data_IF_610096616306
#
_entry.id   IF_610096616306
#
_cell.length_a   1.000
_cell.length_b   1.000
_cell.length_c   1.000
_cell.angle_alpha   90.00
_cell.angle_beta   90.00
_cell.angle_gamma   90.00
#
_symmetry.space_group_name_H-M   'P 1'
#
loop_
_entity.id
_entity.type
_entity.pdbx_description
1 polymer ?
#
# COMPACT_ATOMS: atom_id res chain seq x y z
N UNK A 1 18.66 -10.21 1.05
CA UNK A 1 19.52 -10.70 2.28
C UNK A 1 18.77 -12.12 2.81
N UNK A 2 19.91 -13.13 3.70
CA UNK A 2 19.45 -14.09 4.62
C UNK A 2 19.56 -13.99 6.41
N UNK A 3 18.56 -14.29 6.54
CA UNK A 3 18.86 -13.88 8.22
C UNK A 3 17.48 -14.98 8.80
N UNK A 4 18.65 -15.38 9.99
CA UNK A 4 18.52 -16.71 10.75
C UNK A 4 16.72 -15.85 11.93
N UNK A 5 15.62 -16.22 12.15
CA UNK A 5 14.98 -16.02 12.79
C UNK A 5 13.77 -16.85 13.72
N UNK A 6 13.73 -17.22 14.53
CA UNK A 6 12.57 -17.72 15.29
C UNK A 6 11.67 -17.65 15.28
N UNK A 7 10.26 -18.34 14.38
CA UNK A 7 8.90 -18.33 14.06
C UNK A 7 8.06 -19.19 14.60
N UNK A 8 7.21 -19.04 15.54
CA UNK A 8 6.48 -19.65 15.94
C UNK A 8 5.86 -20.89 14.72
N UNK A 9 5.63 -22.13 14.96
CA UNK A 9 5.16 -23.28 13.73
C UNK A 9 3.62 -23.05 13.84
N UNK A 10 3.28 -22.18 14.51
CA UNK A 10 1.78 -22.17 14.71
C UNK A 10 1.50 -20.95 13.56
N UNK A 11 2.37 -20.21 13.95
CA UNK A 11 1.77 -18.66 13.31
C UNK A 11 1.91 -18.71 11.90
N UNK A 12 3.85 -19.36 11.82
CA UNK A 12 4.15 -19.62 10.31
C UNK A 12 3.10 -20.77 9.46
N UNK A 13 2.26 -21.60 9.94
CA UNK A 13 0.85 -22.07 9.53
C UNK A 13 -0.10 -21.61 8.99
N UNK A 14 -0.32 -20.49 9.87
CA UNK A 14 -1.33 -19.96 10.16
C UNK A 14 -1.20 -18.93 8.43
N UNK A 15 0.10 -18.63 8.64
CA UNK A 15 0.49 -17.30 7.53
C UNK A 15 0.56 -18.14 5.84
N UNK A 16 1.02 -19.59 5.93
CA UNK A 16 0.67 -20.09 5.43
C UNK A 16 -0.90 -20.00 4.61
N UNK A 17 -1.35 -20.86 5.78
CA UNK A 17 -2.49 -21.28 5.06
C UNK A 17 -3.56 -19.67 4.66
N UNK A 18 -3.48 -18.43 5.24
CA UNK A 18 -4.08 -17.14 4.58
C UNK A 18 -3.52 -16.84 3.41
N UNK A 19 -2.32 -16.93 3.13
CA UNK A 19 -1.22 -16.69 2.18
C UNK A 19 -1.87 -17.80 0.46
N UNK A 20 -1.79 -18.93 1.13
CA UNK A 20 -1.67 -19.88 0.04
C UNK A 20 -0.94 -20.16 -0.14
N UNK A 21 0.74 -20.25 0.29
CA UNK A 21 1.94 -19.90 -0.22
C UNK A 21 2.53 -21.05 -0.07
N UNK A 22 3.20 -21.48 -1.38
CA UNK A 22 4.38 -22.70 -1.32
C UNK A 22 5.38 -22.74 -0.70
N UNK A 23 5.97 -21.87 -0.01
CA UNK A 23 7.34 -22.02 0.96
C UNK A 23 6.90 -21.30 2.35
N UNK A 24 7.51 -21.62 2.97
CA UNK A 24 7.87 -20.81 4.40
C UNK A 24 8.15 -19.36 4.07
N UNK A 25 9.28 -19.19 3.13
CA UNK A 25 10.08 -17.66 2.60
C UNK A 25 8.56 -17.25 2.53
N UNK A 26 7.99 -17.70 0.96
CA UNK A 26 6.68 -16.81 0.07
C UNK A 26 5.52 -16.43 1.37
N UNK A 27 5.26 -17.01 2.52
CA UNK A 27 4.04 -16.73 3.54
C UNK A 27 4.91 -15.69 4.49
N UNK A 28 5.68 -15.59 4.85
CA UNK A 28 6.40 -14.35 5.33
C UNK A 28 7.13 -13.32 4.74
N UNK A 29 7.65 -13.42 3.86
CA UNK A 29 7.16 -12.20 2.53
C UNK A 29 5.93 -12.12 2.17
N UNK A 30 5.28 -12.55 2.07
CA UNK A 30 3.73 -12.07 1.66
C UNK A 30 3.15 -10.79 2.73
N UNK A 31 3.43 -11.51 3.84
CA UNK A 31 2.88 -11.13 5.36
C UNK A 31 3.94 -9.64 5.82
N UNK A 32 4.95 -9.38 5.48
CA UNK A 32 5.70 -8.34 5.60
C UNK A 32 5.36 -7.73 4.48
N UNK A 33 4.86 -7.60 3.24
CA UNK A 33 4.30 -6.84 2.19
C UNK A 33 2.98 -6.36 2.72
N UNK A 34 2.03 -7.10 3.41
CA UNK A 34 0.70 -6.83 3.90
C UNK A 34 0.54 -6.04 5.09
N UNK A 35 1.82 -6.00 6.15
CA UNK A 35 1.65 -5.16 6.99
C UNK A 35 2.36 -4.06 6.60
N UNK A 36 3.09 -4.05 5.71
CA UNK A 36 3.16 -2.41 5.10
C UNK A 36 2.25 -1.66 4.19
N UNK A 37 1.92 -2.54 3.86
CA UNK A 37 0.74 -2.06 2.72
C UNK A 37 -0.90 -0.98 3.61
N UNK A 38 -0.92 -2.28 4.72
CA UNK A 38 -1.84 -1.51 5.96
C UNK A 38 -1.09 -0.68 6.97
N UNK A 39 0.26 -0.46 7.07
CA UNK A 39 0.73 0.47 7.71
C UNK A 39 0.46 1.91 6.73
N UNK A 40 1.26 2.28 5.74
CA UNK A 40 0.80 3.12 4.43
C UNK A 40 -0.50 3.35 4.60
N UNK A 41 -1.61 2.67 4.32
CA UNK A 41 -3.24 2.80 4.23
C UNK A 41 -3.52 3.53 6.14
N UNK A 42 -3.14 3.35 6.87
CA UNK A 42 -3.53 3.61 8.11
C UNK A 42 -2.77 5.03 8.21
N UNK A 43 -1.69 5.27 7.32
CA UNK A 43 -0.90 6.47 7.53
C UNK A 43 -1.46 7.99 5.89
N UNK A 44 -2.49 7.11 5.80
CA UNK A 44 -3.45 7.65 4.28
C UNK A 44 -4.36 8.27 5.21
N UNK A 45 -4.90 7.61 6.23
CA UNK A 45 -6.40 7.36 6.93
C UNK A 45 -6.11 9.05 7.96
N UNK A 46 -4.97 8.82 8.15
CA UNK A 46 -4.01 10.13 9.01
C UNK A 46 -4.20 11.14 8.62
N UNK A 47 -3.76 10.79 7.49
CA UNK A 47 -3.93 13.00 6.84
C UNK A 47 -5.44 13.02 6.22
N UNK A 48 -6.24 11.73 5.97
CA UNK A 48 -7.18 12.21 5.30
C UNK A 48 -8.14 13.07 6.39
N UNK A 49 -8.52 14.86 5.58
CA UNK A 49 -9.04 15.03 6.78
C UNK A 49 -8.05 16.49 7.21
N UNK A 50 -6.97 16.28 7.11
CA UNK A 50 -5.90 17.29 7.35
C UNK A 50 -5.65 18.57 6.26
N UNK A 51 -6.39 18.15 5.23
CA UNK A 51 -6.24 18.48 3.64
C UNK A 51 -6.85 19.76 4.02
N UNK A 52 -6.27 21.04 4.67
CA UNK A 52 -6.97 22.33 4.27
C UNK A 52 -7.56 22.58 2.74
N UNK A 53 -6.83 22.42 1.84
CA UNK A 53 -6.85 23.24 0.43
C UNK A 53 -6.64 21.88 -0.37
N UNK A 54 -7.91 20.75 -0.25
CA UNK A 54 -7.82 19.75 -1.70
C UNK A 54 -8.71 21.58 -2.68
N UNK A 55 -7.75 20.91 -3.73
CA UNK A 55 -8.51 21.63 -5.03
C UNK A 55 -10.01 21.69 -5.38
N UNK A 56 -10.90 23.03 -5.31
CA UNK A 56 -12.35 22.91 -6.00
C UNK A 56 -12.53 22.37 -7.21
N UNK A 57 -13.61 22.35 -7.05
CA UNK A 57 -13.47 21.66 -8.87
C UNK A 57 -13.90 22.54 -9.97
N UNK A 58 -13.52 23.98 -9.56
CA UNK A 58 -13.36 25.53 -10.06
C UNK A 58 -11.82 25.06 -10.74
N UNK A 59 -10.94 24.37 -9.53
CA UNK A 59 -9.35 25.10 -9.32
C UNK A 59 -9.02 23.40 -10.16
N UNK A 60 -10.11 22.37 -10.70
CA UNK A 60 -10.01 21.52 -11.17
C UNK A 60 -10.07 21.59 -12.60
N UNK A 61 -10.97 22.29 -12.88
CA UNK A 61 -11.79 22.86 -14.43
C UNK A 61 -10.90 23.80 -15.05
N UNK A 62 -10.42 24.45 -14.06
CA UNK A 62 -8.97 25.29 -14.82
C UNK A 62 -8.43 24.51 -14.79
N UNK A 63 -7.49 23.55 -14.64
CA UNK A 63 -6.43 22.74 -14.89
C UNK A 63 -6.37 21.92 -15.74
N UNK A 64 -7.74 21.76 -16.55
CA UNK A 64 -8.33 20.96 -16.98
C UNK A 64 -8.13 21.44 -18.66
N UNK A 65 -8.60 22.69 -18.51
CA UNK A 65 -8.54 24.07 -19.65
C UNK A 65 -7.46 24.25 -19.97
N UNK A 66 -6.04 24.83 -18.58
CA UNK A 66 -5.09 24.56 -19.06
C UNK A 66 -4.45 24.31 -20.60
N UNK A 67 -4.41 24.43 -21.76
CA UNK A 67 -3.65 23.69 -22.65
C UNK A 67 -2.72 23.18 -22.83
N UNK A 68 -1.42 22.94 -21.50
CA UNK A 68 -0.53 22.84 -21.37
C UNK A 68 0.13 21.45 -21.53
N UNK A 69 -1.78 20.32 -21.47
CA UNK A 69 -2.10 18.70 -21.78
C UNK A 69 -2.07 18.43 -23.24
N UNK A 70 -2.52 19.49 -23.85
CA UNK A 70 -2.88 19.30 -25.62
C UNK A 70 -2.13 18.23 -25.56
N UNK A 71 -2.42 16.61 -25.50
CA UNK A 71 -1.84 15.28 -26.76
C UNK A 71 -0.48 15.53 -27.44
N UNK A 72 0.90 15.11 -26.83
CA UNK A 72 1.56 14.00 -27.28
C UNK A 72 1.13 12.80 -27.61
N UNK A 73 0.48 12.64 -28.82
CA UNK A 73 0.00 11.65 -29.50
C UNK A 73 1.59 11.15 -30.25
#
# INVERSE_FOLDING_TARGET
MKTTINIPDKDLKEAIKYTGAKTKRDAVVYALKDFNRRRRLAELTKILGTFKDFMSQEDLKAMREDKKWVKTG
#
